data_IF_834340322009
#
_entry.id   IF_834340322009
#
_cell.length_a   1.000
_cell.length_b   1.000
_cell.length_c   1.000
_cell.angle_alpha   90.00
_cell.angle_beta   90.00
_cell.angle_gamma   90.00
#
_symmetry.space_group_name_H-M   'P 1'
#
loop_
_entity.id
_entity.type
_entity.pdbx_description
1 polymer ?
#
# COMPACT_ATOMS: atom_id res chain seq x y z
N UNK A 1 -12.36 0.97 -4.37
CA UNK A 1 -11.75 2.49 -4.27
C UNK A 1 -9.94 2.80 -5.12
N UNK A 2 -10.31 3.51 -5.24
CA UNK A 2 -9.38 4.50 -6.16
C UNK A 2 -7.90 4.38 -4.98
N UNK A 3 -6.96 4.18 -5.45
CA UNK A 3 -5.43 4.62 -4.59
C UNK A 3 -5.48 5.88 -4.19
N UNK A 4 -5.90 7.43 -5.24
CA UNK A 4 -5.34 8.73 -4.84
C UNK A 4 -6.18 8.97 -3.93
N UNK A 5 -7.24 8.22 -3.62
CA UNK A 5 -8.57 8.88 -2.65
C UNK A 5 -8.13 8.24 -1.43
N UNK A 6 -7.37 7.44 -1.10
CA UNK A 6 -6.89 6.86 0.39
C UNK A 6 -5.83 8.50 1.08
N UNK A 7 -6.12 8.28 2.58
CA UNK A 7 -5.34 9.08 3.53
C UNK A 7 -4.93 8.43 4.19
N UNK A 8 -4.37 9.77 4.76
CA UNK A 8 -3.39 9.44 5.94
C UNK A 8 -4.07 8.67 7.52
N UNK A 9 -3.78 8.11 7.87
CA UNK A 9 -4.85 7.60 9.02
C UNK A 9 -5.31 6.34 8.57
N UNK A 10 -5.31 6.21 7.47
CA UNK A 10 -6.36 5.02 6.65
C UNK A 10 -6.12 3.33 6.91
N UNK A 11 -6.97 2.56 7.59
CA UNK A 11 -6.31 1.31 7.70
C UNK A 11 -6.26 0.86 6.32
N UNK A 12 -5.16 0.03 6.23
CA UNK A 12 -4.74 -0.58 4.87
C UNK A 12 -4.36 -2.10 4.84
N UNK A 13 -3.99 -3.03 4.19
CA UNK A 13 -3.60 -4.29 3.93
C UNK A 13 -2.92 -3.96 2.62
N UNK A 14 -1.66 -4.68 3.32
CA UNK A 14 -0.30 -4.77 1.88
C UNK A 14 0.25 -6.12 2.06
N UNK A 15 0.76 -6.29 1.08
CA UNK A 15 1.34 -7.68 0.76
C UNK A 15 2.94 -7.75 0.33
N UNK A 16 3.65 -6.71 0.75
CA UNK A 16 5.25 -6.52 1.08
C UNK A 16 6.00 -7.45 1.42
N UNK A 17 5.36 -8.05 2.24
CA UNK A 17 5.99 -9.36 3.03
C UNK A 17 5.87 -10.71 2.14
N UNK A 18 5.10 -10.71 0.96
CA UNK A 18 4.44 -11.89 0.40
C UNK A 18 3.75 -11.93 0.51
N UNK A 19 3.16 -12.06 1.63
CA UNK A 19 2.11 -12.34 2.24
C UNK A 19 0.95 -11.43 3.08
N UNK A 20 -0.21 -10.90 2.93
CA UNK A 20 -1.36 -10.10 3.05
C UNK A 20 -1.33 -9.93 4.63
N UNK A 21 -0.93 -8.59 4.68
CA UNK A 21 -0.98 -8.12 6.14
C UNK A 21 -1.66 -6.57 6.30
N UNK A 22 -1.97 -6.30 7.67
CA UNK A 22 -2.75 -5.12 8.08
C UNK A 22 -1.52 -4.02 8.50
N UNK A 23 -1.97 -2.60 8.07
CA UNK A 23 -1.16 -1.64 8.68
C UNK A 23 -2.74 -0.38 8.65
N UNK A 24 -1.83 0.78 8.69
CA UNK A 24 -2.06 2.22 8.49
C UNK A 24 -0.97 2.77 7.55
N UNK A 25 -1.50 4.35 6.98
CA UNK A 25 -0.89 4.87 5.93
C UNK A 25 -0.55 6.38 6.71
N UNK A 26 0.72 6.01 7.33
CA UNK A 26 1.12 6.99 7.93
C UNK A 26 1.62 8.67 7.15
N UNK A 27 1.18 8.75 5.88
CA UNK A 27 1.59 9.94 5.18
C UNK A 27 0.18 9.95 3.97
N UNK A 28 0.13 11.12 2.87
CA UNK A 28 -0.69 10.66 2.35
C UNK A 28 -0.19 10.25 1.09
N UNK A 29 -0.99 9.56 0.42
CA UNK A 29 -0.73 9.11 -0.74
C UNK A 29 -0.45 9.79 -1.96
N UNK A 30 -0.54 11.24 -2.00
CA UNK A 30 -0.95 12.64 -3.01
C UNK A 30 0.41 13.33 -2.69
N UNK A 31 0.70 13.31 -4.44
CA UNK A 31 2.06 14.46 -4.11
C UNK A 31 2.22 15.12 -5.30
N UNK A 32 1.88 16.57 -5.05
CA UNK A 32 1.91 17.95 -6.10
C UNK A 32 0.41 17.52 -6.79
N UNK A 33 0.23 17.29 -8.39
CA UNK A 33 -1.03 17.01 -8.57
C UNK A 33 -1.04 15.57 -8.93
N UNK A 34 -0.22 14.78 -8.35
CA UNK A 34 -0.19 12.92 -9.17
C UNK A 34 -0.09 12.35 -7.45
N UNK A 35 0.12 10.87 -7.60
CA UNK A 35 -0.03 10.57 -6.52
C UNK A 35 1.62 9.75 -6.35
N UNK A 36 2.09 9.35 -5.25
CA UNK A 36 3.28 8.43 -4.68
C UNK A 36 3.49 7.08 -5.08
N UNK A 37 4.37 6.63 -6.03
CA UNK A 37 4.81 5.07 -6.24
C UNK A 37 5.08 4.72 -5.02
N UNK A 38 5.89 4.81 -4.05
CA UNK A 38 6.53 4.38 -2.37
C UNK A 38 5.61 5.62 -1.36
N UNK A 39 5.26 4.59 -0.40
CA UNK A 39 4.17 5.22 0.73
C UNK A 39 4.95 4.82 2.05
N UNK A 40 4.94 5.53 3.10
CA UNK A 40 4.86 4.95 4.74
C UNK A 40 3.99 4.86 5.50
N UNK A 41 3.73 3.19 5.29
CA UNK A 41 2.83 2.17 6.34
C UNK A 41 3.55 2.66 7.94
N UNK A 42 2.66 2.43 8.76
CA UNK A 42 3.02 1.73 9.98
C UNK A 42 2.49 0.05 9.36
N UNK A 43 3.47 -1.05 9.61
CA UNK A 43 3.21 -2.63 9.16
C UNK A 43 2.63 -3.01 10.58
N UNK A 44 1.52 -3.90 10.62
CA UNK A 44 1.15 -5.13 11.56
C UNK A 44 1.90 -6.22 11.55
N UNK A 45 3.28 -6.30 11.47
CA UNK A 45 4.09 -7.68 10.79
C UNK A 45 3.93 -8.67 11.66
N UNK A 46 3.74 -8.38 13.31
CA UNK A 46 3.53 -9.06 14.16
C UNK A 46 2.12 -9.82 13.73
N UNK A 47 1.35 -10.10 13.02
CA UNK A 47 0.23 -10.88 12.55
C UNK A 47 1.03 -12.23 11.94
N UNK A 48 2.18 -12.30 11.40
CA UNK A 48 2.86 -12.82 10.82
C UNK A 48 4.30 -13.52 11.41
N UNK A 49 4.39 -13.42 13.07
CA UNK A 49 5.67 -13.22 13.55
C UNK A 49 6.92 -12.71 13.75
N UNK A 50 6.61 -11.42 12.64
CA UNK A 50 7.25 -10.16 12.51
C UNK A 50 7.53 -9.16 13.64
N UNK A 51 8.59 -8.19 13.81
CA UNK A 51 8.45 -7.33 14.78
C UNK A 51 7.40 -6.18 13.61
N UNK A 52 6.54 -5.33 14.49
CA UNK A 52 5.70 -4.36 13.46
C UNK A 52 6.69 -3.06 13.63
N UNK A 53 6.70 -2.23 12.13
CA UNK A 53 7.83 -1.73 11.60
C UNK A 53 6.62 -0.07 11.11
N UNK A 54 7.36 1.16 11.02
CA UNK A 54 6.95 1.87 10.27
C UNK A 54 7.87 2.11 8.83
N UNK A 55 7.34 1.91 7.91
CA UNK A 55 8.20 1.25 6.57
C UNK A 55 8.05 1.75 5.45
N UNK A 56 8.94 2.12 4.43
CA UNK A 56 8.10 2.54 3.08
C UNK A 56 7.68 1.34 2.48
N UNK A 57 6.37 1.38 1.29
CA UNK A 57 6.08 0.02 0.78
C UNK A 57 5.88 0.57 -0.43
N UNK A 58 6.08 -0.26 -1.75
CA UNK A 58 5.49 0.24 -3.11
C UNK A 58 3.22 0.49 -2.96
N UNK A 59 3.22 1.40 -3.82
CA UNK A 59 1.80 1.81 -3.76
C UNK A 59 0.99 0.84 -4.07
N UNK A 60 1.61 -0.24 -4.88
CA UNK A 60 0.82 -1.51 -5.55
C UNK A 60 0.80 -2.92 -4.87
N UNK A 61 1.97 -2.90 -3.36
CA UNK A 61 1.60 -3.45 -2.60
C UNK A 61 0.57 -3.37 -2.14
N UNK A 62 -0.49 -2.11 -2.08
CA UNK A 62 -1.33 -2.04 -0.85
C UNK A 62 -2.43 -2.35 -1.86
N UNK A 63 -2.93 -3.69 -1.24
CA UNK A 63 -4.29 -3.93 -1.87
C UNK A 63 -6.15 -3.73 -1.62
N UNK A 64 -6.10 -3.74 -0.24
CA UNK A 64 -6.93 -3.47 0.09
C UNK A 64 -6.92 -1.99 1.21
N UNK A 65 -8.05 -0.99 1.18
CA UNK A 65 -8.29 -0.46 2.30
C UNK A 65 -9.43 -0.49 3.21
N UNK A 66 -9.69 0.33 4.47
CA UNK A 66 -10.76 0.22 5.14
C UNK A 66 -11.66 1.54 4.43
N UNK A 67 -13.08 1.23 4.40
CA UNK A 67 -13.93 2.30 3.33
C UNK A 67 -15.22 3.16 4.97
N UNK A 68 -15.41 4.20 4.83
CA UNK A 68 -15.92 4.64 5.98
C UNK A 68 -17.00 3.91 6.68
N UNK A 69 -17.52 2.74 6.32
CA UNK A 69 -18.72 1.87 6.79
C UNK A 69 -17.56 0.77 7.24
N UNK A 70 -16.72 0.63 7.41
CA UNK A 70 -15.68 -0.41 8.11
C UNK A 70 -15.43 -1.41 7.30
N UNK A 71 -15.83 -1.47 5.90
CA UNK A 71 -15.55 -2.62 5.12
C UNK A 71 -14.07 -2.59 4.32
N UNK A 72 -13.80 -3.47 4.19
CA UNK A 72 -12.50 -3.63 3.27
C UNK A 72 -12.56 -3.45 1.91
N UNK A 73 -12.07 -2.75 0.84
CA UNK A 73 -12.34 -2.40 -0.09
C UNK A 73 -10.78 -3.07 -1.03
N UNK A 74 -11.46 -2.95 -2.41
CA UNK A 74 -10.01 -3.08 -2.98
C UNK A 74 -9.37 -1.89 -3.43
N UNK A 75 -8.06 -2.12 -3.68
CA UNK A 75 -7.47 -0.66 -4.13
C UNK A 75 -7.31 -0.49 -5.07
N UNK A 76 -7.71 0.15 -6.37
CA UNK A 76 -7.49 0.04 -7.82
C UNK A 76 -6.40 1.54 -7.98
N UNK A 77 -5.50 1.08 -8.05
CA UNK A 77 -4.18 1.95 -9.10
C UNK A 77 -4.49 2.12 -10.44
N UNK A 78 -3.66 3.08 -10.67
CA UNK A 78 -3.61 3.33 -11.98
C UNK A 78 -2.68 2.64 -12.97
N UNK A 79 -3.34 2.58 -14.27
CA UNK A 79 -2.57 1.67 -15.25
C UNK A 79 -0.93 1.45 -15.32
N UNK A 80 -0.34 2.63 -15.46
CA UNK A 80 0.78 3.10 -15.15
C UNK A 80 1.63 3.13 -13.86
N UNK A 81 1.28 2.46 -12.80
CA UNK A 81 1.52 2.16 -11.28
C UNK A 81 1.84 0.70 -11.97
N UNK A 82 0.78 -0.61 -12.13
CA UNK A 82 0.90 -1.54 -12.85
C UNK A 82 1.79 -2.04 -13.59
N UNK A 83 2.05 -1.28 -14.17
CA UNK A 83 3.33 -1.36 -15.67
C UNK A 83 4.87 -1.13 -15.27
N UNK A 84 5.01 -0.34 -14.20
CA UNK A 84 6.07 -0.03 -13.40
C UNK A 84 5.99 -1.32 -12.35
N UNK A 85 4.81 -1.70 -11.73
CA UNK A 85 5.16 -3.31 -11.00
C UNK A 85 5.73 -4.22 -11.73
N UNK A 86 5.11 -4.70 -12.68
CA UNK A 86 5.23 -5.43 -13.72
C UNK A 86 7.57 -5.34 -14.48
N UNK A 87 7.29 -3.89 -14.74
CA UNK A 87 8.63 -4.46 -15.02
C UNK A 87 9.81 -4.72 -13.64
N UNK A 88 9.26 -4.35 -12.84
CA UNK A 88 9.90 -4.62 -11.48
C UNK A 88 10.04 -5.69 -10.96
N UNK A 89 9.10 -6.41 -11.50
CA UNK A 89 9.23 -8.26 -11.02
C UNK A 89 9.32 -8.64 -11.86
N UNK A 90 9.69 -8.27 -13.47
CA UNK A 90 10.51 -8.50 -14.31
C UNK A 90 11.83 -8.93 -14.41
N UNK A 91 12.23 -7.45 -13.37
CA UNK A 91 13.84 -7.25 -13.35
C UNK A 91 14.29 -7.98 -12.07
N UNK A 92 13.63 -8.35 -11.35
CA UNK A 92 13.72 -9.25 -9.79
C UNK A 92 14.24 -7.51 -9.01
N UNK A 93 14.07 -7.64 -7.77
CA UNK A 93 14.75 -7.28 -6.39
C UNK A 93 16.28 -7.54 -6.61
N UNK A 94 16.91 -6.44 -7.16
CA UNK A 94 18.87 -6.65 -7.22
C UNK A 94 18.86 -6.83 -5.43
#
# INVERSE_FOLDING_TARGET
MKYKDLTKGQAIKSKQLGIEVSGRLVESVKQGRGVKGTVLIHTNASEVGMFDEIGSVYATDITQAMNKDDHWEVVEHEPKMLEWAKERDRYGNI
#
